data_IF_713146105352
#
_entry.id   IF_713146105352
#
_cell.length_a   1.000
_cell.length_b   1.000
_cell.length_c   1.000
_cell.angle_alpha   90.00
_cell.angle_beta   90.00
_cell.angle_gamma   90.00
#
_symmetry.space_group_name_H-M   'P 1'
#
loop_
_entity.id
_entity.type
_entity.pdbx_description
1 polymer ?
#
# COMPACT_ATOMS: atom_id res chain seq x y z
N UNK A 1 -20.17 -27.54 15.64
CA UNK A 1 -19.70 -27.36 14.07
C UNK A 1 -20.09 -25.44 13.78
N UNK A 2 -19.44 -24.77 15.23
CA UNK A 2 -19.02 -23.95 14.16
C UNK A 2 -18.06 -23.44 12.57
N UNK A 3 -18.95 -23.23 11.36
CA UNK A 3 -18.23 -22.97 10.12
C UNK A 3 -17.16 -21.64 10.69
N UNK A 4 -16.35 -21.89 10.62
CA UNK A 4 -15.16 -21.04 10.27
C UNK A 4 -15.03 -20.12 8.90
N UNK A 5 -16.45 -19.37 8.94
CA UNK A 5 -16.50 -18.66 7.70
C UNK A 5 -15.03 -17.72 7.40
N UNK A 6 -14.63 -18.22 6.51
CA UNK A 6 -13.49 -17.13 6.27
C UNK A 6 -13.84 -15.77 6.10
N UNK A 7 -12.98 -15.01 7.11
CA UNK A 7 -12.60 -13.27 6.80
C UNK A 7 -12.52 -13.03 5.24
N UNK A 8 -13.05 -12.61 3.89
CA UNK A 8 -13.04 -12.02 3.35
C UNK A 8 -12.45 -10.83 3.61
N UNK A 9 -11.18 -10.43 2.78
CA UNK A 9 -11.13 -8.95 2.89
C UNK A 9 -10.66 -8.26 1.32
N UNK A 10 -11.43 -7.26 1.50
CA UNK A 10 -11.54 -6.50 0.65
C UNK A 10 -10.58 -6.60 -0.92
N UNK A 11 -9.16 -6.69 -0.41
CA UNK A 11 -8.19 -7.04 -1.18
C UNK A 11 -8.26 -8.55 -1.74
N UNK A 12 -8.80 -9.34 -1.51
CA UNK A 12 -9.24 -10.29 -2.17
C UNK A 12 -10.25 -10.47 -3.24
N UNK A 13 -10.94 -9.56 -3.19
CA UNK A 13 -11.38 -9.23 -4.86
C UNK A 13 -11.00 -8.35 -5.84
N UNK A 14 -10.82 -8.99 -6.90
CA UNK A 14 -10.05 -8.48 -7.97
C UNK A 14 -10.70 -6.98 -8.52
N UNK A 15 -11.85 -6.88 -8.63
CA UNK A 15 -12.19 -5.17 -8.79
C UNK A 15 -11.90 -4.53 -8.10
N UNK A 16 -12.06 -5.15 -6.86
CA UNK A 16 -11.30 -3.73 -5.61
C UNK A 16 -10.13 -3.47 -5.93
N UNK A 17 -9.08 -4.31 -5.69
CA UNK A 17 -7.70 -4.56 -5.94
C UNK A 17 -7.29 -3.66 -7.37
N UNK A 18 -7.96 -3.74 -8.94
CA UNK A 18 -8.01 -2.85 -10.00
C UNK A 18 -8.41 -1.17 -9.46
N UNK A 19 -9.66 -1.51 -8.89
CA UNK A 19 -9.81 0.68 -8.45
C UNK A 19 -8.85 0.70 -7.23
N UNK A 20 -8.40 0.08 -6.53
CA UNK A 20 -7.14 0.64 -5.87
C UNK A 20 -6.14 1.04 -6.86
N UNK A 21 -5.63 0.07 -7.23
CA UNK A 21 -4.35 0.20 -8.38
C UNK A 21 -4.82 1.62 -8.87
N UNK A 22 -5.91 2.07 -9.68
CA UNK A 22 -5.86 2.55 -10.44
C UNK A 22 -6.10 4.63 -10.03
N UNK A 23 -6.61 4.13 -8.26
CA UNK A 23 -6.25 5.31 -7.64
C UNK A 23 -5.09 5.49 -7.15
N UNK A 24 -4.25 4.88 -7.29
CA UNK A 24 -2.42 4.44 -6.79
C UNK A 24 -1.70 4.91 -8.50
N UNK A 25 -2.34 4.39 -9.67
CA UNK A 25 -1.82 5.10 -10.30
C UNK A 25 -1.72 6.53 -11.14
N UNK A 26 -2.99 7.20 -10.27
CA UNK A 26 -3.55 8.35 -10.54
C UNK A 26 -2.61 9.48 -9.39
N UNK A 27 -2.29 9.02 -8.20
CA UNK A 27 -1.41 9.57 -7.72
C UNK A 27 -0.27 9.63 -7.86
N UNK A 28 0.32 8.76 -9.19
CA UNK A 28 1.54 8.54 -9.37
C UNK A 28 1.70 9.73 -10.50
N UNK A 29 0.36 9.49 -11.26
CA UNK A 29 1.01 10.94 -12.16
C UNK A 29 0.87 11.96 -12.21
N UNK A 30 0.06 12.19 -10.84
CA UNK A 30 0.42 13.72 -10.05
C UNK A 30 1.75 14.04 -9.77
N UNK A 31 2.65 12.76 -9.82
CA UNK A 31 4.22 13.29 -8.75
C UNK A 31 4.88 13.21 -10.32
N UNK A 32 4.64 11.86 -11.21
CA UNK A 32 5.60 11.76 -12.37
C UNK A 32 4.41 10.74 -13.43
N UNK A 33 4.43 12.11 -14.33
CA UNK A 33 3.80 11.67 -16.11
C UNK A 33 4.21 10.55 -16.12
N UNK A 34 5.00 10.36 -16.41
CA UNK A 34 5.83 9.20 -17.29
C UNK A 34 5.90 8.10 -16.91
N UNK A 35 5.05 7.75 -15.28
CA UNK A 35 5.25 6.32 -14.66
C UNK A 35 6.14 5.89 -14.26
N UNK A 36 5.68 5.00 -13.16
CA UNK A 36 6.80 4.53 -12.74
C UNK A 36 7.18 2.72 -13.34
N UNK A 37 8.48 2.56 -12.28
CA UNK A 37 8.89 0.54 -12.70
C UNK A 37 7.58 -0.26 -11.55
N UNK A 38 7.32 -1.49 -12.53
CA UNK A 38 6.65 -2.21 -11.29
C UNK A 38 7.07 -2.34 -10.56
N UNK A 39 8.28 -2.63 -9.82
CA UNK A 39 8.40 -2.94 -8.43
C UNK A 39 8.34 -1.41 -7.84
N UNK A 40 8.33 -0.22 -7.98
CA UNK A 40 7.81 0.74 -7.51
C UNK A 40 6.42 0.96 -6.80
N UNK A 41 5.75 0.22 -8.15
CA UNK A 41 4.34 0.15 -7.50
C UNK A 41 4.17 -0.56 -6.88
N UNK A 42 4.66 -1.73 -6.65
CA UNK A 42 4.53 -2.39 -5.50
C UNK A 42 4.85 -2.39 -4.20
N UNK A 43 5.55 -1.42 -3.86
CA UNK A 43 5.93 -0.32 -2.74
C UNK A 43 5.00 0.14 -2.43
N UNK A 44 4.27 1.40 -3.61
CA UNK A 44 3.78 2.46 -3.35
C UNK A 44 2.25 1.75 -3.20
N UNK A 45 1.72 0.58 -3.30
CA UNK A 45 0.31 0.44 -3.50
C UNK A 45 0.48 -0.57 -2.05
N UNK A 46 1.44 -1.10 -1.55
CA UNK A 46 1.49 -1.66 0.10
C UNK A 46 1.18 -0.50 1.02
N UNK A 47 2.49 0.43 0.83
CA UNK A 47 2.82 1.55 1.50
C UNK A 47 1.49 2.84 1.97
N UNK A 48 0.90 2.68 0.86
CA UNK A 48 -0.28 3.84 0.61
C UNK A 48 -1.90 3.40 1.43
N UNK A 49 -1.13 1.28 1.66
CA UNK A 49 -2.58 0.58 2.10
C UNK A 49 -2.16 0.71 3.64
N UNK A 50 -0.75 1.31 4.23
CA UNK A 50 -0.59 1.13 5.46
C UNK A 50 0.30 2.60 5.74
N UNK A 51 -0.03 3.92 5.28
CA UNK A 51 0.27 5.02 5.59
C UNK A 51 1.72 5.61 6.97
N UNK A 52 0.69 4.53 7.95
CA UNK A 52 1.83 4.99 9.01
C UNK A 52 3.14 4.17 9.29
N UNK A 53 3.31 3.56 8.15
CA UNK A 53 4.50 3.00 8.28
C UNK A 53 5.60 3.51 7.46
N UNK A 54 5.41 4.85 7.08
CA UNK A 54 6.20 5.58 6.06
C UNK A 54 6.15 7.28 6.61
N UNK A 55 4.88 7.33 7.54
CA UNK A 55 4.32 8.64 7.49
C UNK A 55 4.58 9.15 8.88
N UNK A 56 5.26 9.75 9.89
CA UNK A 56 5.02 10.55 11.13
C UNK A 56 3.57 10.91 11.33
N UNK A 57 2.88 10.13 12.59
CA UNK A 57 1.92 10.06 13.11
C UNK A 57 1.76 12.00 13.33
N UNK A 58 2.84 12.30 13.86
CA UNK A 58 2.53 13.76 14.67
C UNK A 58 2.54 15.02 13.97
N UNK A 59 3.00 15.03 12.67
CA UNK A 59 2.84 15.21 11.55
C UNK A 59 1.61 15.76 10.96
N UNK A 60 1.85 17.38 10.76
CA UNK A 60 0.50 17.52 9.01
C UNK A 60 -0.05 16.40 8.52
N UNK A 61 0.86 16.09 7.68
CA UNK A 61 0.56 14.40 6.94
C UNK A 61 -0.37 13.41 7.89
N UNK A 62 0.13 13.30 8.97
CA UNK A 62 -0.74 12.14 9.93
C UNK A 62 -1.92 12.68 9.99
N UNK A 63 -1.85 14.02 10.68
CA UNK A 63 -3.04 14.11 10.95
C UNK A 63 -4.36 14.37 9.42
N UNK A 64 -3.86 14.66 8.29
CA UNK A 64 -4.42 14.27 6.83
C UNK A 64 -5.34 13.24 7.07
N UNK A 65 -4.11 12.10 7.21
CA UNK A 65 -4.17 10.35 7.41
C UNK A 65 -5.08 9.76 8.66
N UNK A 66 -4.91 10.61 9.46
CA UNK A 66 -6.51 10.57 10.68
C UNK A 66 -7.58 10.62 10.10
N UNK A 67 -7.74 11.74 9.70
CA UNK A 67 -8.99 12.68 8.88
C UNK A 67 -9.93 11.97 8.34
N UNK A 68 -8.73 11.01 7.14
CA UNK A 68 -9.21 9.89 6.04
C UNK A 68 -9.29 9.06 6.60
N UNK A 69 -9.47 8.97 7.89
CA UNK A 69 -9.92 7.29 8.78
C UNK A 69 -8.70 6.22 8.31
N UNK A 70 -7.55 6.66 8.31
CA UNK A 70 -6.58 5.61 8.63
C UNK A 70 -5.79 5.65 10.29
N UNK A 71 -5.71 4.85 10.97
CA UNK A 71 -5.63 4.64 12.40
C UNK A 71 -4.18 3.99 12.50
N UNK A 72 -2.94 4.60 12.81
CA UNK A 72 -1.66 4.36 13.34
C UNK A 72 -1.30 3.32 14.51
N UNK A 73 -2.65 3.02 15.32
CA UNK A 73 -2.81 1.90 16.22
C UNK A 73 -3.40 0.50 15.70
N UNK A 74 -4.22 0.52 14.47
CA UNK A 74 -4.49 -0.19 13.43
C UNK A 74 -3.20 -1.08 13.04
N UNK A 75 -2.31 -0.86 13.26
CA UNK A 75 -0.86 -2.00 13.17
C UNK A 75 -1.11 -2.77 13.65
N UNK A 76 -2.25 -3.82 13.76
CA UNK A 76 -2.38 -5.40 14.05
C UNK A 76 -1.88 -5.78 12.88
N UNK A 77 -1.83 -7.23 13.12
CA UNK A 77 -1.84 -8.47 12.20
C UNK A 77 -0.41 -8.10 11.65
N UNK A 78 0.74 -9.09 12.59
CA UNK A 78 2.00 -10.18 12.86
C UNK A 78 2.42 -11.16 11.33
N UNK A 79 2.04 -10.01 10.52
CA UNK A 79 2.76 -10.43 9.24
C UNK A 79 2.27 -9.55 7.66
N UNK A 80 2.79 -8.43 8.35
CA UNK A 80 2.95 -7.24 7.34
C UNK A 80 3.89 -7.96 6.04
N UNK A 81 5.31 -8.22 5.98
CA UNK A 81 6.24 -9.29 5.09
C UNK A 81 5.33 -9.92 4.47
N UNK A 82 4.66 -11.10 4.82
CA UNK A 82 3.74 -12.21 3.69
C UNK A 82 2.96 -10.97 3.31
N UNK A 83 1.55 -10.55 3.51
CA UNK A 83 0.95 -9.43 2.87
C UNK A 83 1.69 -8.68 1.92
N UNK A 84 2.70 -8.18 2.18
CA UNK A 84 3.58 -7.49 1.28
C UNK A 84 4.52 -8.08 -0.13
N UNK A 85 4.45 -9.52 0.28
CA UNK A 85 5.30 -10.72 -0.73
C UNK A 85 4.02 -11.00 -1.59
N UNK A 86 2.95 -11.41 -0.98
CA UNK A 86 1.91 -11.43 -1.60
C UNK A 86 0.78 -10.58 -2.68
N UNK A 87 1.14 -9.39 -2.57
CA UNK A 87 0.60 -8.41 -2.85
C UNK A 87 2.10 -8.20 -3.86
N UNK A 88 2.82 -8.04 -3.89
CA UNK A 88 4.11 -7.50 -4.90
C UNK A 88 4.16 -8.68 -5.84
N UNK A 89 3.57 -10.15 -5.27
CA UNK A 89 3.74 -11.57 -6.74
C UNK A 89 1.93 -11.08 -7.78
N UNK A 90 0.92 -10.21 -7.29
CA UNK A 90 -0.29 -10.36 -7.51
C UNK A 90 0.30 -8.69 -8.61
N UNK A 91 0.96 -7.80 -8.16
CA UNK A 91 0.70 -6.07 -8.82
C UNK A 91 1.01 -6.63 -10.54
N UNK A 92 2.10 -7.48 -10.66
CA UNK A 92 1.91 -7.80 -12.36
C UNK A 92 0.19 -8.66 -13.07
N UNK A 93 -0.16 -9.64 -12.37
CA UNK A 93 -1.16 -9.84 -13.09
C UNK A 93 -2.43 -8.46 -12.72
N UNK A 94 -2.33 -7.63 -11.81
CA UNK A 94 -3.19 -6.54 -11.55
C UNK A 94 -2.91 -5.74 -12.65
N UNK A 95 -1.38 -5.03 -12.74
CA UNK A 95 -1.19 -4.28 -14.02
C UNK A 95 -1.31 -4.89 -15.20
N UNK A 96 -1.26 -5.79 -15.55
CA UNK A 96 -1.70 -6.38 -17.02
C UNK A 96 -3.25 -6.51 -17.30
N UNK A 97 -4.11 -6.71 -16.54
CA UNK A 97 -5.39 -6.47 -16.47
C UNK A 97 -5.80 -5.04 -16.73
N UNK A 98 -5.19 -3.87 -15.73
CA UNK A 98 -5.42 -2.58 -16.43
C UNK A 98 -4.77 -2.00 -17.96
N UNK A 99 -3.85 -2.53 -18.24
CA UNK A 99 -3.37 -2.39 -19.49
C UNK A 99 -4.48 -2.89 -21.01
N UNK A 100 -4.56 -4.17 -20.40
CA UNK A 100 -5.77 -4.98 -21.09
C UNK A 100 -6.94 -4.15 -21.23
N UNK A 101 -7.68 -3.96 -20.19
CA UNK A 101 -8.75 -2.57 -19.86
C UNK A 101 -8.28 -1.46 -20.86
N UNK A 102 -7.23 -1.01 -21.21
CA UNK A 102 -6.47 0.37 -21.80
C UNK A 102 -6.50 1.89 -20.91
N UNK A 103 -6.81 1.43 -19.46
CA UNK A 103 -6.21 1.96 -18.23
C UNK A 103 -5.52 2.16 -17.82
N UNK A 104 -4.28 1.74 -18.08
CA UNK A 104 -2.67 1.48 -17.67
C UNK A 104 -2.26 1.66 -19.08
N UNK A 105 -1.43 2.58 -19.37
CA UNK A 105 0.33 2.55 -20.15
C UNK A 105 1.23 1.97 -19.77
N UNK A 106 1.77 1.45 -20.80
CA UNK A 106 3.46 0.96 -20.54
C UNK A 106 3.92 1.79 -21.66
N UNK A 107 5.07 2.28 -21.18
CA UNK A 107 6.34 3.21 -21.70
C UNK A 107 7.54 2.13 -21.36
N UNK A 108 8.46 1.83 -22.70
CA UNK A 108 9.98 1.78 -22.47
C UNK A 108 10.97 3.06 -21.98
N UNK A 109 11.44 2.65 -21.18
CA UNK A 109 12.23 3.86 -20.66
C UNK A 109 13.68 3.28 -20.21
N UNK A 110 14.79 3.51 -21.46
CA UNK A 110 15.75 2.85 -20.84
C UNK A 110 15.83 1.54 -20.75
N UNK A 111 15.55 0.75 -21.49
CA UNK A 111 15.43 -1.00 -21.39
C UNK A 111 14.63 -1.25 -19.99
N UNK A 112 13.61 -0.19 -19.67
CA UNK A 112 13.04 -1.01 -18.37
C UNK A 112 11.83 -0.07 -18.61
N UNK A 113 10.65 -1.44 -18.61
CA UNK A 113 9.21 -0.81 -18.29
C UNK A 113 8.43 0.17 -17.31
N UNK A 114 8.20 1.28 -17.75
CA UNK A 114 7.35 1.88 -16.86
C UNK A 114 6.16 2.25 -17.26
N UNK A 115 5.08 2.24 -15.74
CA UNK A 115 3.45 1.81 -16.16
C UNK A 115 2.91 3.45 -15.40
N UNK A 116 2.32 3.74 -16.54
CA UNK A 116 1.22 5.34 -16.11
C UNK A 116 -0.42 4.69 -16.37
N UNK A 117 -0.91 5.81 -15.47
CA UNK A 117 -2.59 5.91 -15.66
C UNK A 117 -2.52 6.31 -17.15
N UNK A 118 -3.41 5.48 -18.08
CA UNK A 118 -4.20 6.31 -19.11
C UNK A 118 -5.18 7.49 -18.93
N UNK A 119 -5.68 7.96 -19.91
CA UNK A 119 -7.34 9.13 -19.98
C UNK A 119 -8.30 8.18 -19.34
N UNK A 120 -8.37 6.73 -20.27
CA UNK A 120 -9.40 6.46 -20.10
C UNK A 120 -9.15 5.83 -18.36
N UNK A 121 -8.42 5.38 -18.07
CA UNK A 121 -8.18 4.85 -16.15
C UNK A 121 -8.68 6.24 -15.02
N UNK A 122 -8.17 7.20 -15.87
CA UNK A 122 -8.53 8.64 -14.92
C UNK A 122 -9.88 8.64 -15.00
N UNK A 123 -9.97 8.89 -16.37
CA UNK A 123 -12.22 8.96 -16.64
C UNK A 123 -12.56 7.98 -15.25
N UNK A 124 -12.50 6.82 -15.37
CA UNK A 124 -12.92 5.85 -14.56
C UNK A 124 -12.91 5.79 -13.27
N UNK A 125 -11.26 6.23 -12.89
CA UNK A 125 -11.06 6.49 -11.03
C UNK A 125 -11.99 8.35 -10.66
N UNK A 126 -12.05 8.74 -11.51
CA UNK A 126 -12.67 9.71 -10.88
C UNK A 126 -13.99 9.76 -10.70
N UNK A 127 -14.75 8.61 -11.15
CA UNK A 127 -16.23 7.86 -10.49
C UNK A 127 -16.49 7.24 -9.54
N UNK A 128 -15.05 6.93 -8.86
CA UNK A 128 -14.97 6.85 -7.54
C UNK A 128 -15.40 7.59 -6.56
N UNK A 129 -16.78 7.17 -5.88
CA UNK A 129 -17.45 8.44 -4.89
C UNK A 129 -17.34 7.79 -3.83
N UNK A 130 -16.81 6.64 -3.32
CA UNK A 130 -16.83 6.35 -2.10
C UNK A 130 -15.65 6.53 -1.17
N UNK A 131 -16.37 6.84 0.20
CA UNK A 131 -15.17 6.98 1.14
C UNK A 131 -14.10 6.61 1.32
N UNK A 132 -13.76 5.29 0.92
CA UNK A 132 -12.71 4.14 0.97
C UNK A 132 -11.46 4.95 -0.30
N UNK A 133 -12.52 5.06 -1.58
CA UNK A 133 -11.78 5.54 -2.16
C UNK A 133 -10.87 7.29 -2.39
N UNK A 134 -12.11 8.40 -1.68
CA UNK A 134 -11.00 9.39 -1.13
C UNK A 134 -9.90 9.12 -0.24
N UNK A 135 -10.19 7.99 0.59
CA UNK A 135 -9.58 8.50 2.24
C UNK A 135 -7.88 7.30 1.18
N UNK A 136 -7.77 6.40 0.15
CA UNK A 136 -7.19 6.12 -0.48
C UNK A 136 -6.12 6.84 -1.37
N UNK A 137 -6.93 7.46 -1.62
CA UNK A 137 -6.77 8.38 -2.94
C UNK A 137 -5.50 9.38 -1.77
N UNK A 138 -6.11 10.00 -0.77
CA UNK A 138 -5.72 10.71 0.20
C UNK A 138 -3.85 9.76 0.72
N UNK A 139 -3.93 9.22 1.34
CA UNK A 139 -2.84 8.29 1.25
C UNK A 139 -2.28 8.04 0.29
N UNK A 140 -2.30 7.67 -1.29
CA UNK A 140 -1.97 7.54 -2.17
C UNK A 140 -1.11 8.55 -2.16
N UNK A 141 -1.57 10.12 -2.41
CA UNK A 141 -0.94 10.92 -2.80
C UNK A 141 0.08 11.54 -2.07
N UNK A 142 -0.14 11.26 -0.36
CA UNK A 142 1.14 11.83 0.76
C UNK A 142 2.26 10.39 0.58
N UNK A 143 2.23 9.43 0.34
CA UNK A 143 2.93 8.31 0.44
C UNK A 143 3.83 8.62 -1.47
N UNK A 144 3.07 8.68 -2.50
CA UNK A 144 4.45 8.77 -3.74
C UNK A 144 5.11 9.79 -3.41
N UNK A 145 4.72 10.93 -3.10
CA UNK A 145 5.30 12.03 -3.13
C UNK A 145 6.67 11.88 -1.63
N UNK A 146 6.11 11.00 -0.77
CA UNK A 146 7.19 11.60 0.37
C UNK A 146 8.39 10.28 -0.41
N UNK A 147 8.17 9.17 -0.83
CA UNK A 147 8.65 8.33 -1.34
C UNK A 147 9.23 8.44 -2.94
N UNK A 148 9.05 9.31 -3.52
CA UNK A 148 9.68 9.59 -5.24
C UNK A 148 10.88 10.28 -4.86
N UNK A 149 11.44 10.88 -3.93
CA UNK A 149 12.94 10.72 -4.10
C UNK A 149 13.65 9.91 -3.21
N UNK A 150 13.24 8.84 -3.13
CA UNK A 150 14.18 7.82 -2.91
C UNK A 150 14.51 7.11 -4.12
N UNK A 151 15.90 6.75 -4.29
CA UNK A 151 16.48 6.01 -5.36
C UNK A 151 15.81 4.37 -4.89
N UNK A 152 15.54 3.26 -6.25
CA UNK A 152 15.02 1.83 -6.19
C UNK A 152 15.61 1.47 -5.20
N UNK A 153 17.09 1.28 -4.94
CA UNK A 153 17.98 0.98 -3.97
C UNK A 153 17.44 1.33 -2.62
N UNK A 154 17.32 2.59 -2.32
CA UNK A 154 16.99 3.04 -1.18
C UNK A 154 15.66 3.27 -0.28
N UNK A 155 14.61 2.67 -1.76
CA UNK A 155 13.60 2.32 -1.24
C UNK A 155 13.01 0.98 -1.01
N UNK A 156 13.92 0.03 -1.61
CA UNK A 156 14.14 -0.90 -0.99
C UNK A 156 14.77 -1.48 0.34
N UNK A 157 15.70 -0.91 0.62
CA UNK A 157 16.65 -0.89 2.40
C UNK A 157 16.06 0.00 3.08
N UNK A 158 14.89 1.30 2.63
CA UNK A 158 13.82 1.44 3.65
C UNK A 158 12.90 0.88 4.07
N UNK A 159 12.25 0.35 3.02
CA UNK A 159 11.03 -0.87 3.00
C UNK A 159 11.22 -1.65 4.21
N UNK A 160 12.57 -2.60 3.47
CA UNK A 160 12.86 -3.26 4.43
C UNK A 160 13.17 -3.49 6.14
N UNK A 161 13.69 -2.07 6.57
CA UNK A 161 13.54 -1.26 7.66
C UNK A 161 11.90 -1.14 8.48
N UNK A 162 11.07 -0.64 7.83
CA UNK A 162 9.85 -0.43 8.00
C UNK A 162 9.13 -1.49 8.26
N UNK A 163 9.53 -2.93 8.04
CA UNK A 163 8.77 -4.59 7.91
C UNK A 163 9.63 -4.78 9.04
N UNK A 164 10.30 -4.62 9.09
CA UNK A 164 11.28 -5.70 10.75
C UNK A 164 10.40 -4.94 11.98
N UNK A 165 10.07 -6.35 12.50
CA UNK A 165 9.45 -5.57 14.31
C UNK A 165 10.08 -5.19 15.05
N UNK A 166 11.41 -5.62 14.85
CA UNK A 166 12.48 -5.01 15.75
C UNK A 166 13.39 -3.60 15.60
N UNK A 167 12.77 -3.05 14.41
CA UNK A 167 13.23 -1.96 13.79
C UNK A 167 13.59 -0.70 14.20
N UNK A 168 14.48 -0.48 15.08
CA UNK A 168 14.95 1.57 16.17
C UNK A 168 15.13 1.90 14.55
N UNK A 169 14.14 2.75 14.69
CA UNK A 169 14.22 3.71 14.22
C UNK A 169 13.21 4.11 12.82
N UNK A 170 12.14 3.65 12.16
CA UNK A 170 11.40 3.61 11.68
C UNK A 170 10.31 4.42 12.15
N UNK A 171 9.12 4.88 11.57
CA UNK A 171 7.70 5.31 12.25
C UNK A 171 6.90 4.59 12.38
N UNK A 172 6.84 3.21 11.73
CA UNK A 172 6.55 1.85 12.52
C UNK A 172 7.21 1.76 13.66
N UNK A 173 8.24 1.44 14.03
CA UNK A 173 9.11 0.88 15.22
C UNK A 173 8.80 1.81 16.20
N UNK A 174 8.87 3.63 15.89
CA UNK A 174 8.33 4.29 17.09
C UNK A 174 6.62 3.59 17.43
N UNK A 175 6.23 3.90 16.63
CA UNK A 175 4.53 3.16 17.08
C UNK A 175 4.78 1.88 17.62
N UNK A 176 5.25 0.93 17.46
CA UNK A 176 5.44 -0.28 18.06
C UNK A 176 5.97 0.01 19.61
N UNK A 177 6.84 0.55 19.39
CA UNK A 177 7.47 0.99 21.04
C UNK A 177 6.57 2.25 22.12
N UNK A 178 5.29 2.78 21.04
CA UNK A 178 4.50 3.30 22.20
C UNK A 178 3.42 2.48 22.47
N UNK A 179 3.20 1.20 21.59
CA UNK A 179 1.94 0.33 22.04
C UNK A 179 1.90 -1.30 22.59
N UNK A 180 3.40 -1.01 23.15
CA UNK A 180 4.37 -2.46 23.44
C UNK A 180 4.00 -3.48 22.85
N UNK A 181 4.12 -5.05 23.57
CA UNK A 181 4.08 -5.94 22.53
C UNK A 181 2.91 -6.36 22.47
N UNK A 182 2.09 -6.49 21.49
CA UNK A 182 0.60 -6.51 21.44
C UNK A 182 0.26 -7.88 21.79
N UNK A 183 -0.78 -8.47 22.31
CA UNK A 183 -1.15 -9.40 23.18
C UNK A 183 -0.82 -10.80 23.20
N UNK A 184 0.44 -11.59 23.60
CA UNK A 184 0.86 -12.37 23.64
C UNK A 184 -0.26 -13.47 23.30
N UNK A 185 -0.70 -14.33 22.04
CA UNK A 185 -1.77 -15.39 22.75
C UNK A 185 -1.35 -16.46 23.64
N UNK A 186 -2.07 -16.78 24.56
CA UNK A 186 -1.82 -17.29 25.81
C UNK A 186 -1.21 -18.91 25.27
N UNK A 187 -0.15 -18.93 26.04
CA UNK A 187 0.46 -20.86 25.77
C UNK A 187 -1.03 -21.14 26.09
N UNK A 188 -1.75 -22.12 25.65
CA UNK A 188 -2.57 -22.94 25.93
C UNK A 188 -1.45 -24.31 26.14
N UNK A 189 -1.64 -25.04 26.74
CA UNK A 189 -0.72 -26.44 26.96
C UNK A 189 -1.72 -26.85 26.23
N UNK A 190 -1.23 -27.71 25.21
CA UNK A 190 -1.56 -29.11 25.31
C UNK A 190 -1.85 -30.64 26.08
N UNK A 191 -2.57 -30.29 26.93
CA UNK A 191 -2.69 -31.16 27.34
C UNK A 191 -3.40 -32.81 26.91
N UNK A 192 -2.98 -33.75 26.65
CA UNK A 192 -3.56 -35.47 26.79
C UNK A 192 -3.94 -35.68 27.88
#
# INVERSE_FOLDING_TARGET
MEAHRPVMMPEDEVTFRLAQLLLLLDAVAGQDAKGVSLERIGYYDFLSANPFLVVDSEGREGNMLRLAGFDPQVLSYASSSQRFTSRRERIQHDLGLLVAYGCCDVHNRNGAFAYSISNRGRELGARFTATYAASFTTAASIVVRSLRKLSDKALREQTARWLRPDGEGGPGAALLSVLGPGPQAPDMPWEG
#
